data_IF_694699298924
#
_entry.id   IF_694699298924
#
_cell.length_a   1.000
_cell.length_b   1.000
_cell.length_c   1.000
_cell.angle_alpha   90.00
_cell.angle_beta   90.00
_cell.angle_gamma   90.00
#
_symmetry.space_group_name_H-M   'P 1'
#
loop_
_entity.id
_entity.type
_entity.pdbx_description
1 polymer ?
#
# COMPACT_ATOMS: atom_id res chain seq x y z
N UNK A 1 -15.93 -11.85 -7.08
CA UNK A 1 -14.25 -12.30 -6.22
C UNK A 1 -13.58 -11.33 -7.29
N UNK A 2 -13.38 -10.18 -6.63
CA UNK A 2 -11.90 -9.70 -7.39
C UNK A 2 -10.94 -10.26 -7.18
N UNK A 3 -10.06 -10.93 -8.15
CA UNK A 3 -8.78 -11.78 -7.89
C UNK A 3 -7.29 -11.39 -8.00
N UNK A 4 -7.59 -10.20 -6.97
CA UNK A 4 -6.18 -9.74 -6.96
C UNK A 4 -6.21 -8.98 -6.19
N UNK A 5 -6.89 -8.63 -4.92
CA UNK A 5 -6.43 -8.09 -3.79
C UNK A 5 -6.15 -6.49 -3.69
N UNK A 6 -6.90 -6.03 -4.83
CA UNK A 6 -7.21 -4.62 -5.14
C UNK A 6 -8.48 -4.70 -5.56
N UNK A 7 -9.40 -3.62 -5.16
CA UNK A 7 -11.00 -3.19 -5.16
C UNK A 7 -11.07 -2.34 -6.37
N UNK A 8 -10.92 -2.35 -7.88
CA UNK A 8 -11.12 -1.04 -8.51
C UNK A 8 -12.10 -0.35 -8.53
N UNK A 9 -13.54 -0.55 -8.00
CA UNK A 9 -14.74 -0.46 -7.65
C UNK A 9 -14.61 0.49 -6.75
N UNK A 10 -14.22 0.29 -5.18
CA UNK A 10 -14.04 1.02 -4.14
C UNK A 10 -12.64 2.14 -4.51
N UNK A 11 -11.81 1.99 -5.64
CA UNK A 11 -11.05 2.75 -6.14
C UNK A 11 -11.37 3.83 -7.15
N UNK A 12 -12.49 3.73 -7.96
CA UNK A 12 -13.53 4.21 -8.95
C UNK A 12 -14.30 5.32 -8.06
N UNK A 13 -15.14 4.63 -6.81
CA UNK A 13 -15.67 5.23 -5.96
C UNK A 13 -14.85 6.47 -5.02
N UNK A 14 -13.24 6.12 -4.63
CA UNK A 14 -12.72 7.18 -4.26
C UNK A 14 -12.51 8.29 -4.95
N UNK A 15 -11.80 8.24 -6.48
CA UNK A 15 -11.82 8.90 -7.71
C UNK A 15 -13.32 10.25 -8.01
N UNK A 16 -14.34 9.50 -7.24
CA UNK A 16 -15.79 10.25 -7.88
C UNK A 16 -15.55 11.45 -6.30
N UNK A 17 -15.19 10.65 -5.22
CA UNK A 17 -15.11 11.51 -3.81
C UNK A 17 -14.26 12.43 -3.51
N UNK A 18 -12.91 12.03 -4.30
CA UNK A 18 -11.55 12.96 -3.59
C UNK A 18 -11.55 13.79 -4.81
N UNK A 19 -10.49 14.97 -5.22
CA UNK A 19 -10.09 14.96 -6.33
C UNK A 19 -8.23 14.20 -6.36
N UNK A 20 -8.12 14.43 -7.70
CA UNK A 20 -7.19 13.98 -7.92
C UNK A 20 -6.15 14.11 -7.31
N UNK A 21 -5.67 15.04 -6.96
CA UNK A 21 -4.54 15.60 -6.35
C UNK A 21 -3.99 14.70 -5.38
N UNK A 22 -5.44 15.05 -4.10
CA UNK A 22 -5.48 14.28 -3.30
C UNK A 22 -5.38 12.33 -3.09
N UNK A 23 -5.83 11.62 -4.54
CA UNK A 23 -5.52 10.56 -4.29
C UNK A 23 -3.79 10.31 -4.50
N UNK A 24 -3.06 11.24 -5.98
CA UNK A 24 -1.98 11.26 -5.62
C UNK A 24 -1.02 11.23 -4.30
N UNK A 25 -1.29 11.90 -3.65
CA UNK A 25 -0.48 12.03 -2.28
C UNK A 25 -0.54 10.85 -1.55
N UNK A 26 -1.98 10.18 -1.63
CA UNK A 26 -2.27 9.12 -0.62
C UNK A 26 -1.40 7.72 -1.29
N UNK A 27 -1.19 7.93 -2.55
CA UNK A 27 -0.53 6.85 -3.58
C UNK A 27 0.99 7.02 -3.35
N UNK A 28 1.49 8.42 -2.92
CA UNK A 28 2.46 8.75 -3.12
C UNK A 28 3.24 8.35 -1.87
N UNK A 29 2.66 8.88 -0.80
CA UNK A 29 2.55 8.02 0.73
C UNK A 29 2.68 6.65 0.83
N UNK A 30 1.47 6.07 0.08
CA UNK A 30 1.81 4.55 0.42
C UNK A 30 3.50 3.93 -0.44
N UNK A 31 3.70 4.77 -1.72
CA UNK A 31 5.43 4.20 -2.23
C UNK A 31 5.87 4.88 -1.14
N UNK A 32 6.17 5.91 -0.68
CA UNK A 32 7.40 6.17 0.01
C UNK A 32 7.62 5.07 1.11
N UNK A 33 6.23 4.76 2.23
CA UNK A 33 6.30 4.03 3.11
C UNK A 33 7.05 2.48 3.18
N UNK A 34 6.37 2.01 1.61
CA UNK A 34 6.62 1.06 0.73
C UNK A 34 8.39 0.53 0.57
N UNK A 35 8.63 1.81 -0.07
CA UNK A 35 10.01 1.76 -0.03
C UNK A 35 11.01 2.10 1.35
N UNK A 36 10.66 3.01 2.40
CA UNK A 36 11.64 2.94 3.90
C UNK A 36 11.46 1.69 4.72
N UNK A 37 10.21 0.46 4.48
CA UNK A 37 10.52 -0.64 4.64
C UNK A 37 11.04 -1.42 4.21
N UNK A 38 11.41 -1.38 2.99
CA UNK A 38 12.36 -2.16 2.23
C UNK A 38 13.56 -1.79 2.34
N UNK A 39 14.26 -1.07 2.95
CA UNK A 39 15.10 -0.49 3.30
C UNK A 39 15.63 -0.35 4.71
N UNK A 40 14.73 -0.78 5.60
CA UNK A 40 14.50 -1.05 7.10
C UNK A 40 15.77 -2.15 7.45
N UNK A 41 16.46 -1.78 8.30
CA UNK A 41 17.05 -3.13 8.97
C UNK A 41 16.09 -3.67 9.70
N UNK A 42 16.25 -5.42 9.86
CA UNK A 42 15.00 -6.09 10.42
C UNK A 42 15.47 -5.84 12.25
N UNK A 43 16.25 -5.25 12.22
CA UNK A 43 16.59 -4.67 13.67
C UNK A 43 16.04 -4.12 14.38
N UNK A 44 15.52 -3.33 13.00
CA UNK A 44 14.49 -2.26 14.00
C UNK A 44 12.88 -2.26 13.84
N UNK A 45 12.90 -3.01 14.77
CA UNK A 45 11.42 -3.63 15.18
C UNK A 45 10.11 -2.00 15.25
N UNK A 46 10.93 -1.21 16.19
CA UNK A 46 10.12 -0.22 16.12
C UNK A 46 9.60 0.76 15.25
N UNK A 47 10.64 0.66 14.32
CA UNK A 47 10.59 1.56 13.42
C UNK A 47 9.56 0.92 11.94
N UNK A 48 9.94 -0.43 12.07
CA UNK A 48 9.29 -1.38 11.10
C UNK A 48 7.74 -1.31 11.86
N UNK A 49 7.53 -1.67 12.70
CA UNK A 49 5.79 -1.01 13.27
C UNK A 49 5.13 0.09 13.01
N UNK A 50 5.37 1.10 13.51
CA UNK A 50 5.32 2.61 12.90
C UNK A 50 5.07 2.81 11.55
N UNK A 51 5.99 2.06 10.54
CA UNK A 51 5.79 2.60 9.43
C UNK A 51 4.66 1.21 8.51
N UNK A 52 4.56 0.00 9.33
CA UNK A 52 3.51 -0.97 8.83
C UNK A 52 1.79 -0.27 9.30
N UNK A 53 2.13 0.12 10.48
CA UNK A 53 0.39 1.03 10.93
C UNK A 53 -0.12 2.07 10.09
N UNK A 54 1.25 2.44 9.58
CA UNK A 54 0.31 3.79 8.61
C UNK A 54 0.45 3.26 7.18
N UNK A 55 1.00 2.03 6.64
CA UNK A 55 0.51 1.48 5.33
C UNK A 55 -0.87 0.63 5.77
N UNK A 56 -1.05 0.64 6.69
CA UNK A 56 -2.52 -0.62 6.88
C UNK A 56 -3.37 0.60 6.37
N UNK A 57 -3.44 1.67 7.04
CA UNK A 57 -4.24 2.73 6.77
C UNK A 57 -4.30 3.45 5.47
N UNK A 58 -3.24 3.19 4.79
CA UNK A 58 -2.92 3.97 3.28
C UNK A 58 -3.46 2.83 2.40
N UNK A 59 -3.47 1.44 2.83
CA UNK A 59 -3.86 0.47 1.77
C UNK A 59 -5.08 0.20 1.84
N UNK A 60 -5.64 0.14 2.78
CA UNK A 60 -7.51 -0.10 3.32
C UNK A 60 -7.81 1.51 2.39
N UNK A 61 -7.30 2.77 2.68
CA UNK A 61 -7.93 4.27 2.02
C UNK A 61 -8.12 3.83 -0.05
N UNK A 62 -6.61 3.22 0.09
CA UNK A 62 -6.72 2.80 -1.79
C UNK A 62 -7.65 1.69 -2.25
N UNK A 63 -8.22 0.55 -1.75
CA UNK A 63 -8.62 -0.18 -2.04
C UNK A 63 -7.50 -1.55 -1.73
N UNK A 64 -6.72 -1.34 -1.51
CA UNK A 64 -5.59 -2.44 -1.32
C UNK A 64 -5.69 -3.59 -0.30
N UNK A 65 -6.85 -4.38 -0.26
CA UNK A 65 -6.66 -5.10 0.98
C UNK A 65 -5.61 -6.28 1.27
N UNK A 66 -5.16 -6.60 0.66
CA UNK A 66 -4.24 -7.61 0.67
C UNK A 66 -2.99 -7.12 1.18
N UNK A 67 -2.51 -5.79 1.01
CA UNK A 67 -1.48 -5.01 1.08
C UNK A 67 -1.56 -4.71 2.55
N UNK A 68 -2.93 -4.13 3.45
CA UNK A 68 -3.13 -3.90 4.24
C UNK A 68 -3.53 -5.03 5.29
N UNK A 69 -3.52 -6.56 4.96
CA UNK A 69 -3.85 -7.65 5.35
C UNK A 69 -2.19 -8.05 5.67
N UNK A 70 -1.02 -7.83 5.43
CA UNK A 70 -0.20 -8.08 5.64
C UNK A 70 0.50 -7.50 5.90
N UNK A 71 0.62 -5.96 5.73
CA UNK A 71 0.76 -4.86 6.79
C UNK A 71 0.82 -5.12 8.50
N UNK A 72 -0.91 -5.29 8.65
CA UNK A 72 -1.57 -5.85 9.78
C UNK A 72 -0.48 -6.87 9.91
N UNK A 73 -0.38 -7.78 9.57
CA UNK A 73 0.52 -8.95 10.06
C UNK A 73 1.99 -8.39 10.21
N UNK A 74 2.53 -7.67 9.65
CA UNK A 74 3.78 -7.55 9.38
C UNK A 74 3.98 -6.47 11.04
N UNK A 75 2.98 -5.31 11.39
CA UNK A 75 2.86 -4.73 12.81
C UNK A 75 2.32 -5.76 13.95
N UNK A 76 1.10 -7.03 13.70
CA UNK A 76 1.49 -7.88 14.72
C UNK A 76 2.74 -8.29 15.18
N UNK A 77 3.37 -9.28 14.14
CA UNK A 77 4.83 -9.46 13.87
C UNK A 77 6.09 -8.96 14.94
N UNK A 78 5.85 -7.82 14.92
CA UNK A 78 6.72 -6.48 15.70
C UNK A 78 6.25 -6.50 16.96
N UNK A 79 4.75 -6.94 17.39
CA UNK A 79 4.36 -7.04 18.45
C UNK A 79 4.16 -7.67 19.54
N UNK A 80 4.38 -8.68 19.01
CA UNK A 80 4.53 -9.35 19.47
C UNK A 80 5.98 -10.72 19.65
N UNK A 81 6.86 -9.60 19.07
CA UNK A 81 8.18 -10.02 18.83
C UNK A 81 8.60 -11.38 18.33
N UNK A 82 7.76 -11.66 17.59
CA UNK A 82 8.08 -12.35 16.25
C UNK A 82 8.73 -12.29 15.35
N UNK A 83 9.34 -13.43 14.20
CA UNK A 83 9.81 -13.21 12.97
C UNK A 83 9.29 -12.19 12.45
N UNK A 84 9.80 -11.17 12.00
CA UNK A 84 9.81 -9.78 11.22
C UNK A 84 10.25 -10.18 10.12
N UNK A 85 11.40 -10.79 9.42
CA UNK A 85 11.64 -10.82 7.93
C UNK A 85 10.29 -11.50 6.81
N UNK A 86 9.76 -12.45 7.46
CA UNK A 86 8.95 -13.16 6.34
C UNK A 86 7.58 -12.16 6.25
N UNK A 87 7.07 -11.74 7.03
CA UNK A 87 6.06 -10.46 6.94
C UNK A 87 6.59 -9.55 6.37
N UNK A 88 7.89 -8.69 6.68
CA UNK A 88 8.53 -7.65 5.67
C UNK A 88 8.67 -7.95 4.51
N UNK A 89 9.17 -9.17 3.94
CA UNK A 89 9.86 -9.47 2.40
C UNK A 89 7.98 -9.82 1.69
N UNK A 90 6.98 -10.00 2.28
CA UNK A 90 5.34 -10.50 1.56
C UNK A 90 4.99 -8.53 1.52
N UNK A 91 4.80 -8.49 2.42
CA UNK A 91 4.77 -6.30 2.60
C UNK A 91 5.38 -5.68 1.43
N UNK A 92 6.78 -6.05 1.34
CA UNK A 92 7.39 -5.68 0.13
C UNK A 92 7.40 -5.79 -1.20
N UNK A 93 6.72 -7.29 -1.37
CA UNK A 93 6.06 -7.72 -2.92
C UNK A 93 5.05 -7.41 -3.12
N UNK A 94 3.95 -7.41 -2.19
CA UNK A 94 2.73 -6.70 -2.57
C UNK A 94 2.66 -5.28 -2.97
N UNK A 95 3.60 -4.67 -2.25
CA UNK A 95 3.65 -3.01 -2.18
C UNK A 95 4.31 -2.59 -3.78
N UNK A 96 5.37 -3.15 -4.16
CA UNK A 96 6.14 -3.43 -5.67
C UNK A 96 4.47 -4.00 -6.48
N UNK A 97 3.78 -4.79 -6.52
CA UNK A 97 2.68 -5.32 -7.55
C UNK A 97 1.59 -3.98 -7.27
N UNK A 98 1.08 -3.53 -6.33
CA UNK A 98 0.44 -2.58 -6.51
C UNK A 98 0.72 -1.39 -6.73
N UNK A 99 2.08 -1.11 -6.60
CA UNK A 99 2.55 0.38 -7.23
C UNK A 99 2.28 -0.08 -9.07
N UNK A 100 3.03 -0.96 -9.71
CA UNK A 100 2.66 -1.60 -11.01
C UNK A 100 1.38 -1.26 -11.60
N UNK A 101 0.41 -1.29 -10.77
CA UNK A 101 -0.84 -1.31 -11.20
C UNK A 101 -1.75 0.24 -11.18
N UNK A 102 -0.96 0.87 -9.83
CA UNK A 102 -1.46 2.47 -9.81
C UNK A 102 -0.81 3.18 -11.02
N UNK A 103 0.51 2.61 -11.16
CA UNK A 103 1.75 3.44 -12.44
C UNK A 103 0.63 2.93 -13.86
N UNK A 104 0.10 1.66 -14.35
CA UNK A 104 -1.14 1.27 -15.21
C UNK A 104 -2.22 1.96 -15.24
N UNK A 105 -3.03 2.48 -14.01
CA UNK A 105 -4.01 3.44 -13.80
C UNK A 105 -4.15 4.30 -14.37
N UNK A 106 -2.88 5.20 -13.87
CA UNK A 106 -3.16 6.98 -13.78
C UNK A 106 -2.36 6.87 -15.18
N UNK A 107 -1.50 6.15 -15.86
CA UNK A 107 -1.38 6.53 -17.51
C UNK A 107 -2.31 6.45 -18.66
N UNK A 108 -3.44 5.25 -17.75
CA UNK A 108 -4.78 5.01 -18.83
C UNK A 108 -5.55 6.42 -18.35
N UNK A 109 -5.81 6.67 -17.14
CA UNK A 109 -6.58 7.88 -16.96
C UNK A 109 -5.85 9.11 -17.46
N UNK A 110 -4.52 9.37 -17.61
CA UNK A 110 -4.02 10.52 -18.56
C UNK A 110 -4.32 10.90 -20.04
N UNK A 111 -4.47 9.31 -20.36
CA UNK A 111 -4.97 9.07 -22.30
C UNK A 111 -6.60 9.33 -22.63
N UNK A 112 -7.21 9.31 -21.49
CA UNK A 112 -8.97 9.65 -21.79
C UNK A 112 -9.38 11.37 -21.45
N UNK A 113 -8.27 12.20 -21.04
CA UNK A 113 -8.91 13.66 -21.02
C UNK A 113 -8.98 14.03 -22.40
N UNK A 114 -10.44 14.11 -22.84
CA UNK A 114 -10.92 15.21 -23.83
C UNK A 114 -10.42 16.44 -23.77
N UNK A 115 -9.77 17.23 -24.66
CA UNK A 115 -8.71 18.02 -23.91
C UNK A 115 -10.21 19.52 -24.88
#
# INVERSE_FOLDING_TARGET
>A
MNAGGFDQEAFDELLEIFPADRIEMFVSNLRQLSSELQQCDVAAVDVIEARAHKLVSRAGILGCSRLSELAMALETACREGQDVAGPLSAVSDEAKAVEGRFASLMASAAQHSPG
#
